data_IF_030661490230
#
_entry.id   IF_030661490230
#
_cell.length_a   1.000
_cell.length_b   1.000
_cell.length_c   1.000
_cell.angle_alpha   90.00
_cell.angle_beta   90.00
_cell.angle_gamma   90.00
#
_symmetry.space_group_name_H-M   'P 1'
#
loop_
_entity.id
_entity.type
_entity.pdbx_description
1 polymer ?
#
# COMPACT_ATOMS: atom_id res chain seq x y z
N UNK A 1 -26.41 26.94 -16.78
CA UNK A 1 -25.04 26.04 -16.76
C UNK A 1 -24.45 27.46 -17.75
N UNK A 2 -22.94 27.48 -17.18
CA UNK A 2 -22.12 25.93 -16.93
C UNK A 2 -22.42 25.75 -15.39
N UNK A 3 -22.27 25.02 -14.58
CA UNK A 3 -21.10 23.74 -14.87
C UNK A 3 -20.05 23.58 -13.79
N UNK A 4 -20.72 23.29 -12.76
CA UNK A 4 -19.87 22.79 -10.99
C UNK A 4 -18.94 21.48 -11.90
N UNK A 5 -18.17 21.71 -12.00
CA UNK A 5 -17.07 20.64 -11.92
C UNK A 5 -16.98 19.59 -10.77
N UNK A 6 -17.75 18.99 -10.82
CA UNK A 6 -17.52 18.20 -9.32
C UNK A 6 -16.19 17.65 -8.95
N UNK A 7 -14.75 18.59 -8.59
CA UNK A 7 -13.98 17.35 -8.23
C UNK A 7 -14.33 16.02 -7.27
N UNK A 8 -13.96 15.54 -8.63
CA UNK A 8 -14.46 13.56 -7.45
C UNK A 8 -13.37 13.48 -6.92
N UNK A 9 -13.32 13.92 -5.74
CA UNK A 9 -12.42 13.40 -4.66
C UNK A 9 -13.09 12.80 -3.46
N UNK A 10 -12.91 11.39 -4.29
CA UNK A 10 -13.67 10.59 -3.50
C UNK A 10 -12.83 8.96 -3.81
N UNK A 11 -11.47 8.71 -2.92
CA UNK A 11 -10.93 7.55 -2.64
C UNK A 11 -11.68 6.94 -1.80
N UNK A 12 -11.93 5.51 -2.07
CA UNK A 12 -13.57 4.82 -1.69
C UNK A 12 -13.61 5.24 0.30
N UNK A 13 -15.25 5.54 0.61
CA UNK A 13 -15.34 5.81 1.86
C UNK A 13 -15.33 4.65 2.69
N UNK A 14 -14.38 5.03 3.33
CA UNK A 14 -14.35 3.88 4.92
C UNK A 14 -16.01 3.83 5.16
N UNK A 15 -16.41 2.54 5.72
CA UNK A 15 -17.84 2.40 6.02
C UNK A 15 -18.66 1.72 4.77
N UNK A 16 -18.70 2.04 3.33
CA UNK A 16 -18.77 1.10 2.29
C UNK A 16 -18.63 -0.12 2.27
N UNK A 17 -18.89 -0.92 1.03
CA UNK A 17 -19.17 -2.63 0.99
C UNK A 17 -17.84 -2.30 0.15
N UNK A 18 -16.43 -2.56 0.37
CA UNK A 18 -15.71 -2.98 -0.77
C UNK A 18 -15.32 -4.11 -1.30
N UNK A 19 -14.67 -4.29 -2.64
CA UNK A 19 -14.79 -5.96 -2.80
C UNK A 19 -13.10 -6.14 -2.41
N UNK A 20 -12.36 -5.23 -2.87
CA UNK A 20 -10.71 -5.65 -2.52
C UNK A 20 -10.56 -5.41 -0.75
N UNK A 21 -9.56 -6.55 -0.37
CA UNK A 21 -9.00 -6.65 0.83
C UNK A 21 -7.53 -6.58 0.58
N UNK A 22 -6.44 -6.01 1.48
CA UNK A 22 -5.06 -6.22 1.42
C UNK A 22 -5.03 -6.30 2.69
N UNK A 23 -4.06 -7.04 3.03
CA UNK A 23 -3.17 -7.86 4.15
C UNK A 23 -1.69 -8.28 3.90
N UNK A 24 -1.02 -8.36 5.12
CA UNK A 24 0.45 -8.71 5.37
C UNK A 24 -0.10 -10.12 5.78
N UNK A 25 0.81 -11.01 5.19
CA UNK A 25 0.81 -12.47 5.73
C UNK A 25 1.75 -12.33 7.00
N UNK A 26 1.06 -12.88 8.36
CA UNK A 26 2.48 -12.83 9.09
C UNK A 26 3.26 -14.59 9.00
N UNK A 27 4.47 -14.32 9.30
CA UNK A 27 5.50 -15.49 9.31
C UNK A 27 5.19 -16.29 10.02
N UNK A 28 5.15 -17.67 9.17
CA UNK A 28 4.92 -18.87 10.39
C UNK A 28 5.96 -19.28 11.24
N UNK A 29 7.20 -19.22 10.86
CA UNK A 29 8.40 -18.95 11.08
C UNK A 29 8.91 -18.30 12.09
N UNK A 30 8.69 -16.88 12.29
CA UNK A 30 9.11 -15.97 12.65
C UNK A 30 8.36 -15.15 13.61
N UNK A 31 8.34 -14.59 14.94
CA UNK A 31 7.05 -13.84 15.41
C UNK A 31 7.04 -12.52 14.97
N UNK A 32 5.93 -12.27 14.64
CA UNK A 32 5.42 -10.66 14.02
C UNK A 32 6.19 -10.06 13.17
N UNK A 33 6.74 -11.23 11.96
CA UNK A 33 6.89 -10.66 11.04
C UNK A 33 6.53 -10.61 9.88
N UNK A 34 6.41 -9.91 9.08
CA UNK A 34 5.36 -10.45 7.44
C UNK A 34 6.26 -10.34 6.49
N UNK A 35 5.97 -11.55 5.70
CA UNK A 35 6.81 -12.43 4.76
C UNK A 35 6.12 -12.30 3.41
N UNK A 36 4.97 -11.87 2.99
CA UNK A 36 3.96 -11.54 1.94
C UNK A 36 3.32 -10.90 2.04
N UNK A 37 2.58 -9.88 0.90
CA UNK A 37 1.15 -9.22 0.82
C UNK A 37 0.29 -10.29 0.25
N UNK A 38 -0.80 -9.88 0.91
CA UNK A 38 -2.52 -10.96 0.42
C UNK A 38 -2.86 -9.83 -0.50
N UNK A 39 -3.83 -10.10 -1.57
CA UNK A 39 -5.08 -9.54 -2.17
C UNK A 39 -6.16 -10.41 -1.97
N UNK A 40 -7.39 -10.32 -1.53
CA UNK A 40 -8.70 -10.83 -1.47
C UNK A 40 -9.37 -10.44 -2.61
N UNK A 41 -10.27 -11.25 -3.17
CA UNK A 41 -11.80 -10.47 -3.83
C UNK A 41 -12.61 -11.40 -2.85
N UNK A 42 -13.05 -10.31 -2.12
CA UNK A 42 -14.19 -10.48 -0.63
C UNK A 42 -15.31 -11.16 -1.08
N UNK A 43 -15.97 -10.93 -2.23
CA UNK A 43 -16.77 -11.52 -3.01
C UNK A 43 -16.71 -12.53 -3.43
N UNK A 44 -15.60 -13.25 -3.84
CA UNK A 44 -15.86 -14.61 -3.85
C UNK A 44 -14.79 -15.61 -3.35
N UNK A 45 -13.91 -14.87 -2.30
CA UNK A 45 -13.09 -15.79 -1.77
C UNK A 45 -11.77 -15.90 -2.71
N UNK A 46 -11.41 -15.10 -4.07
CA UNK A 46 -10.52 -15.81 -4.17
C UNK A 46 -9.54 -14.63 -3.70
N UNK A 47 -8.02 -15.21 -3.91
CA UNK A 47 -6.72 -14.54 -3.36
C UNK A 47 -5.42 -14.57 -4.51
N UNK A 48 -5.09 -13.48 -4.45
CA UNK A 48 -3.11 -13.50 -4.66
C UNK A 48 -2.99 -13.07 -3.57
N UNK A 49 -1.10 -14.57 -3.45
CA UNK A 49 -0.19 -13.85 -2.45
C UNK A 49 1.10 -13.59 -2.99
N UNK A 50 1.55 -12.78 -2.91
CA UNK A 50 3.11 -12.68 -3.34
C UNK A 50 3.99 -12.20 -2.31
N UNK A 51 4.64 -13.39 -1.65
CA UNK A 51 5.94 -13.66 -1.04
C UNK A 51 7.00 -12.65 -1.33
N UNK A 52 7.81 -11.96 -0.41
CA UNK A 52 8.61 -11.51 -0.46
C UNK A 52 10.39 -12.31 -0.91
N UNK A 53 10.25 -13.20 -0.53
CA UNK A 53 11.47 -14.22 -1.14
C UNK A 53 11.69 -14.41 0.53
N UNK A 54 12.89 -15.16 0.17
CA UNK A 54 14.19 -15.61 2.00
C UNK A 54 14.81 -14.49 2.18
N UNK A 55 14.55 -14.30 3.24
CA UNK A 55 15.30 -13.55 4.24
C UNK A 55 14.94 -11.75 4.17
N UNK A 56 13.81 -12.17 3.72
CA UNK A 56 12.86 -10.45 3.11
C UNK A 56 11.93 -10.10 4.18
N UNK A 57 11.25 -9.02 4.61
CA UNK A 57 10.71 -8.70 5.86
C UNK A 57 9.76 -7.27 5.41
N UNK A 58 8.46 -7.35 5.94
CA UNK A 58 7.98 -6.09 5.90
C UNK A 58 7.07 -5.70 6.62
N UNK A 59 7.15 -3.99 6.61
CA UNK A 59 6.28 -3.36 7.61
C UNK A 59 4.18 -3.64 7.14
N UNK A 60 4.05 -3.17 7.61
CA UNK A 60 2.05 -2.86 6.96
C UNK A 60 2.07 -2.26 5.94
N UNK A 61 1.55 -2.55 4.77
CA UNK A 61 1.29 -2.01 3.14
C UNK A 61 0.27 -0.87 3.38
N UNK A 62 0.12 0.33 2.73
CA UNK A 62 -0.55 1.30 2.60
C UNK A 62 -1.42 1.09 1.29
N UNK A 63 -2.62 1.46 1.37
CA UNK A 63 -2.92 1.58 -0.22
C UNK A 63 -2.81 2.98 -0.66
N UNK A 64 -2.76 3.68 -1.72
CA UNK A 64 -2.58 4.57 -2.67
C UNK A 64 -3.07 4.98 -3.65
N UNK A 65 -4.20 5.45 -3.76
CA UNK A 65 -5.37 5.47 -4.89
C UNK A 65 -4.49 6.35 -6.26
N UNK A 66 -4.32 5.74 -7.64
CA UNK A 66 -3.65 6.16 -8.53
C UNK A 66 -4.61 7.75 -8.57
N UNK A 67 -4.15 8.74 -9.35
CA UNK A 67 -4.69 9.84 -9.69
C UNK A 67 -6.26 9.55 -11.02
N UNK A 68 -7.03 10.22 -10.18
CA UNK A 68 -8.26 9.91 -11.11
C UNK A 68 -8.66 8.41 -11.31
N UNK A 69 -7.81 7.39 -10.49
CA UNK A 69 -8.89 6.57 -10.02
C UNK A 69 -10.17 6.07 -10.33
N UNK A 70 -10.53 4.98 -10.88
CA UNK A 70 -11.87 4.71 -11.50
C UNK A 70 -12.27 3.24 -10.94
N UNK A 71 -11.46 2.35 -10.88
CA UNK A 71 -11.72 1.26 -9.77
C UNK A 71 -11.15 1.29 -8.86
N UNK A 72 -11.70 0.30 -7.67
CA UNK A 72 -11.68 0.05 -6.43
C UNK A 72 -9.80 -0.29 -5.96
N UNK A 73 -9.54 -0.93 -6.71
CA UNK A 73 -8.07 -1.51 -6.68
C UNK A 73 -7.26 -0.80 -8.11
N UNK A 74 -7.95 -0.20 -8.43
CA UNK A 74 -7.24 0.96 -9.20
C UNK A 74 -6.15 1.72 -8.39
N UNK A 75 -5.05 1.58 -7.55
CA UNK A 75 -4.42 1.79 -6.64
C UNK A 75 -2.78 1.23 -6.70
N UNK A 76 -1.95 1.99 -5.89
CA UNK A 76 -0.94 1.49 -5.73
C UNK A 76 -0.90 0.88 -3.60
N UNK A 77 -0.14 -0.03 -4.07
CA UNK A 77 0.06 -0.59 -2.18
C UNK A 77 1.57 -0.19 -2.02
N UNK A 78 2.15 0.62 -0.84
CA UNK A 78 3.49 0.84 -0.76
C UNK A 78 4.07 0.67 0.71
N UNK A 79 5.02 -0.14 0.81
CA UNK A 79 5.42 -0.21 2.54
C UNK A 79 7.29 -0.29 2.23
N UNK A 80 7.13 -0.51 3.57
CA UNK A 80 8.66 -0.60 4.04
C UNK A 80 8.86 -2.31 3.79
N UNK A 81 10.46 -2.36 3.40
CA UNK A 81 10.62 -3.77 3.62
C UNK A 81 11.86 -4.39 3.98
N UNK A 82 12.48 -4.88 4.69
CA UNK A 82 14.28 -4.95 5.11
C UNK A 82 14.13 -6.26 4.33
N UNK A 83 15.51 -6.16 3.65
CA UNK A 83 15.84 -7.28 2.96
C UNK A 83 17.61 -7.78 3.99
N UNK A 84 17.70 -8.50 4.15
CA UNK A 84 18.24 -8.99 4.90
C UNK A 84 19.77 -9.66 4.06
N UNK A 85 19.48 -9.71 2.94
CA UNK A 85 20.66 -9.89 2.16
C UNK A 85 21.72 -9.51 1.72
N UNK A 86 20.83 -7.66 1.82
CA UNK A 86 22.03 -6.82 1.81
C UNK A 86 21.73 -5.94 2.34
N UNK A 87 21.65 -6.54 3.68
CA UNK A 87 21.08 -5.45 5.23
C UNK A 87 20.76 -4.32 5.37
N UNK A 88 19.61 -4.17 4.02
CA UNK A 88 19.27 -2.82 3.79
C UNK A 88 17.69 -2.44 3.58
N UNK A 89 17.20 -1.59 3.91
CA UNK A 89 15.89 -0.66 4.10
C UNK A 89 15.30 -0.42 2.43
N UNK A 90 14.33 -0.84 2.29
CA UNK A 90 13.55 -0.01 0.97
C UNK A 90 12.05 0.12 1.15
N UNK A 91 11.54 0.76 0.35
CA UNK A 91 10.38 1.02 -0.41
C UNK A 91 9.94 0.39 -1.33
N UNK A 92 9.13 -0.25 -1.48
CA UNK A 92 8.22 -1.63 -2.31
C UNK A 92 7.02 -1.01 -2.70
N UNK A 93 6.99 -0.97 -3.85
CA UNK A 93 5.85 -0.49 -4.64
C UNK A 93 4.88 -1.58 -5.60
N UNK A 94 3.44 -1.50 -5.32
CA UNK A 94 3.29 -2.68 -6.07
C UNK A 94 1.58 -2.31 -6.78
N UNK A 95 1.74 -2.96 -8.02
CA UNK A 95 0.26 -2.42 -8.52
C UNK A 95 -0.61 -3.61 -7.63
N UNK A 96 -1.66 -2.76 -7.06
CA UNK A 96 -2.86 -3.19 -6.21
C UNK A 96 -4.02 -4.28 -7.54
N UNK A 97 -3.82 -3.76 -8.75
CA UNK A 97 -4.46 -4.72 -9.71
C UNK A 97 -3.96 -6.07 -9.72
N UNK A 98 -2.65 -6.25 -9.65
CA UNK A 98 -2.71 -7.49 -10.00
C UNK A 98 -0.78 -7.74 -9.39
N UNK A 99 -0.86 -8.53 -7.97
CA UNK A 99 0.45 -8.77 -6.93
C UNK A 99 1.55 -10.02 -7.58
N UNK A 100 1.01 -11.02 -8.70
CA UNK A 100 1.43 -11.85 -9.46
C UNK A 100 2.82 -11.33 -10.23
N UNK A 101 3.19 -10.33 -10.98
CA UNK A 101 4.07 -9.56 -11.26
C UNK A 101 5.16 -9.19 -10.02
N UNK A 102 4.94 -9.26 -8.86
CA UNK A 102 5.56 -8.47 -8.20
C UNK A 102 5.89 -6.94 -7.62
N UNK A 103 6.50 -6.49 -7.17
CA UNK A 103 6.85 -5.00 -6.82
C UNK A 103 7.35 -4.21 -8.26
N UNK A 104 6.34 -3.24 -8.70
CA UNK A 104 6.44 -2.31 -9.78
C UNK A 104 7.88 -1.25 -9.46
N UNK A 105 8.00 -1.37 -8.32
CA UNK A 105 9.41 -0.31 -7.89
C UNK A 105 9.63 -1.17 -6.61
N UNK A 106 11.11 -0.98 -6.51
CA UNK A 106 11.87 -1.04 -5.08
C UNK A 106 13.04 -0.28 -5.17
N UNK A 107 12.66 0.79 -3.75
CA UNK A 107 13.92 1.70 -4.20
C UNK A 107 14.32 1.66 -2.33
N UNK A 108 15.89 1.50 -2.76
CA UNK A 108 16.95 1.59 -1.66
C UNK A 108 17.12 2.64 -0.91
N UNK A 109 16.65 2.85 0.87
CA UNK A 109 17.12 3.81 1.64
C UNK A 109 18.32 3.45 2.27
N UNK A 110 19.19 4.92 2.05
CA UNK A 110 20.22 4.92 2.61
C UNK A 110 20.44 4.88 4.12
N UNK A 111 19.47 4.19 5.23
CA UNK A 111 19.41 4.28 6.46
C UNK A 111 18.38 3.23 6.85
N UNK A 112 18.74 2.88 8.16
CA UNK A 112 17.89 1.80 8.33
C UNK A 112 16.30 2.27 8.96
N UNK A 113 15.36 1.41 8.55
CA UNK A 113 13.77 1.81 9.12
C UNK A 113 13.47 0.99 9.64
N UNK A 114 13.17 1.00 11.20
CA UNK A 114 12.70 -0.30 11.93
C UNK A 114 11.06 -0.92 10.96
N UNK A 115 10.86 -2.32 11.10
CA UNK A 115 9.61 -2.99 10.81
C UNK A 115 8.61 -2.37 12.07
N UNK A 116 7.50 -1.62 11.35
CA UNK A 116 6.25 -1.25 12.31
C UNK A 116 4.85 -1.60 11.43
N UNK A 117 3.99 -1.29 12.40
CA UNK A 117 2.61 -1.88 11.78
C UNK A 117 1.88 -0.26 11.04
N UNK A 118 1.06 0.38 11.70
CA UNK A 118 0.63 1.61 11.01
C UNK A 118 1.18 2.51 10.53
N UNK A 119 0.93 2.96 9.40
CA UNK A 119 1.09 3.94 8.53
C UNK A 119 0.24 4.35 7.93
N UNK A 120 0.02 5.94 7.11
CA UNK A 120 -1.14 6.37 6.04
C UNK A 120 -0.37 7.05 5.22
N UNK A 121 -1.38 6.83 3.75
CA UNK A 121 -0.66 7.73 3.02
C UNK A 121 -1.95 9.22 3.48
N UNK A 122 -0.57 10.55 2.96
CA UNK A 122 -1.31 11.92 2.27
C UNK A 122 -0.91 12.26 1.04
N UNK A 123 -1.96 12.81 0.32
CA UNK A 123 -1.41 13.24 -0.81
C UNK A 123 -0.54 14.42 -0.58
N UNK A 124 0.60 14.58 -1.63
CA UNK A 124 1.41 16.40 -1.50
C UNK A 124 0.30 17.39 -1.41
N UNK A 125 -0.98 17.37 -2.02
CA UNK A 125 -1.76 18.08 -2.59
C UNK A 125 -2.17 18.24 -0.68
N UNK A 126 -3.03 17.06 -0.09
CA UNK A 126 -3.89 17.71 0.91
C UNK A 126 -2.96 18.00 2.48
N UNK A 127 -1.22 17.20 1.81
CA UNK A 127 -0.05 17.78 3.28
C UNK A 127 0.29 19.13 3.10
N UNK A 128 0.13 19.68 1.86
CA UNK A 128 0.46 21.21 1.43
C UNK A 128 -0.71 22.06 1.50
N UNK A 129 -1.87 21.82 2.02
CA UNK A 129 -3.08 22.82 1.95
C UNK A 129 -3.18 22.45 3.87
N UNK A 130 -3.23 21.27 4.40
CA UNK A 130 -2.95 21.07 5.77
C UNK A 130 -1.39 22.28 6.30
N UNK A 131 -0.78 22.27 5.74
CA UNK A 131 0.84 23.22 6.23
C UNK A 131 0.07 25.12 5.89
N UNK A 132 -0.48 25.31 5.15
CA UNK A 132 -1.19 26.70 5.40
C UNK A 132 -1.45 26.95 6.80
N UNK A 133 -0.94 28.47 7.06
CA UNK A 133 -1.72 28.85 8.22
C UNK A 133 -2.98 28.93 8.51
N UNK A 134 -3.96 29.05 9.20
CA UNK A 134 -5.22 29.03 9.76
C UNK A 134 -4.65 30.98 9.54
N UNK A 135 -5.76 31.78 8.87
CA UNK A 135 -6.01 32.93 8.53
C UNK A 135 -6.79 33.39 9.63
#
# INVERSE_FOLDING_TARGET
MPGRTATRSSWWPAGRRGRWAYQMRLSVDRTMLFDAVVKYDVLTGAKQTQPFGGNVFGSEMTVVPRPDASAEDDAWLTMFAYNGDTDGAEVWIYDAADLSAGPACRLGIPARVPLGFHATWVSGARMRAAARPAD
#
